data_IF_302516821538
#
_entry.id   IF_302516821538
#
_cell.length_a   1.000
_cell.length_b   1.000
_cell.length_c   1.000
_cell.angle_alpha   90.00
_cell.angle_beta   90.00
_cell.angle_gamma   90.00
#
_symmetry.space_group_name_H-M   'P 1'
#
loop_
_entity.id
_entity.type
_entity.pdbx_description
1 polymer ?
#
# COMPACT_ATOMS: atom_id res chain seq x y z
N UNK A 1 11.44 4.06 -7.17
CA UNK A 1 10.18 5.40 -6.50
C UNK A 1 10.91 6.05 -5.12
N UNK A 2 10.70 7.16 -5.60
CA UNK A 2 10.96 7.87 -4.01
C UNK A 2 10.12 8.39 -3.62
N UNK A 3 9.31 7.47 -2.39
CA UNK A 3 8.18 7.63 -2.00
C UNK A 3 7.05 8.26 -2.55
N UNK A 4 5.88 8.12 -2.44
CA UNK A 4 4.87 8.36 -2.74
C UNK A 4 4.03 9.80 -1.99
N UNK A 5 3.78 11.03 -2.75
CA UNK A 5 2.90 12.32 -1.97
C UNK A 5 1.62 11.76 -1.87
N UNK A 6 1.05 10.34 -3.09
CA UNK A 6 -0.11 10.65 -2.31
C UNK A 6 -0.56 8.48 -1.80
N UNK A 7 -1.48 8.42 -1.19
CA UNK A 7 -2.27 6.98 -0.64
C UNK A 7 -3.32 7.08 -0.72
N UNK A 8 -3.80 5.79 -0.76
CA UNK A 8 -5.06 6.03 -1.03
C UNK A 8 -6.10 4.71 -0.33
N UNK A 9 -7.15 4.71 0.29
CA UNK A 9 -7.69 3.62 1.28
C UNK A 9 -8.91 3.46 0.19
N UNK A 10 -8.79 1.89 -0.02
CA UNK A 10 -9.75 1.49 -1.50
C UNK A 10 -10.52 0.51 -0.78
N UNK A 11 -11.56 0.51 -0.83
CA UNK A 11 -12.89 -0.78 -0.08
C UNK A 11 -13.10 -1.62 -1.23
N UNK A 12 -12.61 -2.92 -0.93
CA UNK A 12 -13.20 -4.25 -1.85
C UNK A 12 -14.11 -5.15 -1.38
N UNK A 13 -14.97 -5.02 -2.38
CA UNK A 13 -16.29 -5.55 -2.06
C UNK A 13 -15.78 -6.97 -3.06
N UNK A 14 -16.00 -8.39 -1.82
CA UNK A 14 -15.73 -9.43 -2.32
C UNK A 14 -16.68 -10.33 -2.21
N UNK A 15 -17.50 -11.13 -2.96
CA UNK A 15 -18.21 -12.49 -3.30
C UNK A 15 -17.38 -13.23 -2.64
N UNK A 16 -17.98 -14.54 -1.69
CA UNK A 16 -17.32 -16.01 -1.97
C UNK A 16 -18.46 -16.95 -2.11
N UNK A 17 -18.12 -18.14 -2.97
CA UNK A 17 -18.54 -19.19 -3.49
C UNK A 17 -19.27 -19.54 -2.71
N UNK A 18 -19.75 -20.83 -2.72
CA UNK A 18 -19.95 -22.07 -2.22
C UNK A 18 -18.95 -23.01 -1.98
N UNK A 19 -17.86 -22.38 -2.57
CA UNK A 19 -16.58 -23.43 -2.47
C UNK A 19 -15.00 -22.45 -2.27
N UNK A 20 -16.17 -21.33 -1.09
CA UNK A 20 -14.78 -20.09 -0.93
C UNK A 20 -14.19 -19.65 -1.95
N UNK A 21 -14.13 -19.48 -3.00
CA UNK A 21 -13.45 -18.67 -4.35
C UNK A 21 -14.10 -17.25 -3.75
N UNK A 22 -12.87 -16.27 -3.87
CA UNK A 22 -13.34 -15.04 -3.77
C UNK A 22 -13.92 -14.57 -5.67
N UNK A 23 -14.69 -13.42 -5.80
CA UNK A 23 -14.81 -12.69 -6.73
C UNK A 23 -15.15 -11.48 -6.25
N UNK A 24 -14.51 -10.75 -7.01
CA UNK A 24 -14.60 -9.18 -7.06
C UNK A 24 -15.26 -8.77 -7.54
N UNK A 25 -15.96 -8.22 -7.00
CA UNK A 25 -17.50 -7.36 -7.65
C UNK A 25 -17.15 -5.81 -7.73
N UNK A 26 -16.48 -5.26 -7.15
CA UNK A 26 -16.32 -3.38 -7.44
C UNK A 26 -14.64 -3.31 -6.39
N UNK A 27 -14.23 -1.89 -6.72
CA UNK A 27 -13.19 -1.12 -5.88
C UNK A 27 -13.72 0.33 -6.16
N UNK A 28 -14.15 0.80 -4.15
CA UNK A 28 -14.42 1.67 -3.89
C UNK A 28 -13.62 2.44 -3.51
N UNK A 29 -13.39 3.60 -4.45
CA UNK A 29 -12.15 4.78 -4.30
C UNK A 29 -12.92 5.54 -3.01
N UNK A 30 -14.01 5.45 -2.37
CA UNK A 30 -14.86 6.10 -1.19
C UNK A 30 -14.99 5.22 -0.33
N UNK A 31 -15.11 4.35 0.55
CA UNK A 31 -15.56 3.67 1.06
C UNK A 31 -16.08 4.30 2.25
N UNK A 32 -17.04 3.87 2.44
CA UNK A 32 -18.18 4.38 4.01
C UNK A 32 -17.40 4.70 5.12
N UNK A 33 -17.26 5.67 5.72
CA UNK A 33 -16.68 6.11 7.29
C UNK A 33 -17.80 6.26 8.24
N UNK A 34 -19.10 6.25 7.71
CA UNK A 34 -20.17 6.05 8.62
C UNK A 34 -20.35 4.95 9.53
N UNK A 35 -20.76 5.28 11.25
CA UNK A 35 -20.17 4.27 11.94
C UNK A 35 -21.67 4.00 12.50
N UNK A 36 -22.45 2.67 12.05
CA UNK A 36 -23.97 2.63 12.16
C UNK A 36 -24.05 1.87 13.48
N UNK A 37 -22.69 1.40 14.12
CA UNK A 37 -22.60 0.43 14.91
C UNK A 37 -21.47 0.72 15.85
N UNK A 38 -21.43 0.31 16.80
CA UNK A 38 -20.44 -0.07 17.58
C UNK A 38 -19.13 -0.79 17.09
N UNK A 39 -19.72 -2.48 16.42
CA UNK A 39 -17.88 -3.00 16.15
C UNK A 39 -17.68 -1.96 14.36
N UNK A 40 -18.93 -1.95 13.64
CA UNK A 40 -18.00 -0.58 12.75
C UNK A 40 -17.43 0.97 13.15
N UNK A 41 -17.83 1.22 14.67
CA UNK A 41 -16.74 2.45 14.75
C UNK A 41 -15.21 1.46 15.06
N UNK A 42 -15.48 0.17 15.98
CA UNK A 42 -14.05 -0.10 15.86
C UNK A 42 -13.16 -0.61 15.01
N UNK A 43 -13.79 -1.49 13.95
CA UNK A 43 -12.71 -1.62 12.80
C UNK A 43 -13.02 -0.64 12.13
N UNK A 44 -13.37 0.54 11.80
CA UNK A 44 -13.32 1.68 11.02
C UNK A 44 -12.17 2.60 11.80
N UNK A 45 -12.30 2.71 12.49
CA UNK A 45 -11.20 3.55 13.68
C UNK A 45 -10.06 3.12 13.32
N UNK A 46 -10.39 1.72 14.03
CA UNK A 46 -8.86 0.88 13.71
C UNK A 46 -7.74 0.88 12.41
N UNK A 47 -8.85 0.84 11.41
CA UNK A 47 -8.20 1.03 9.50
C UNK A 47 -7.84 2.16 9.61
N UNK A 48 -8.62 3.34 9.74
CA UNK A 48 -8.07 4.65 9.53
C UNK A 48 -6.93 5.21 10.47
N UNK A 49 -6.71 4.53 11.61
CA UNK A 49 -5.49 4.79 12.76
C UNK A 49 -4.65 4.37 12.04
N UNK A 50 -4.70 2.91 11.65
CA UNK A 50 -3.58 2.21 11.46
C UNK A 50 -2.63 2.89 9.68
N UNK A 51 -3.91 3.16 9.41
CA UNK A 51 -3.83 4.07 7.70
C UNK A 51 -2.65 5.42 8.10
N UNK A 52 -3.20 6.13 8.93
CA UNK A 52 -2.70 7.75 9.15
C UNK A 52 -1.06 7.24 9.82
N UNK A 53 -1.30 6.19 10.61
CA UNK A 53 0.17 5.94 11.03
C UNK A 53 1.19 5.05 9.96
N UNK A 54 0.77 4.32 9.29
CA UNK A 54 1.73 4.22 8.31
C UNK A 54 1.91 5.10 7.72
N UNK A 55 1.10 6.04 7.17
CA UNK A 55 1.62 7.60 6.05
C UNK A 55 2.51 8.06 6.28
N UNK A 56 1.62 8.58 7.75
CA UNK A 56 2.67 9.51 8.07
C UNK A 56 4.04 9.35 8.57
N UNK A 57 5.07 10.15 8.72
CA UNK A 57 6.36 10.63 8.73
C UNK A 57 6.85 9.99 9.98
N UNK A 58 7.72 8.64 10.10
CA UNK A 58 8.68 8.08 11.49
C UNK A 58 9.39 9.56 11.81
N UNK A 59 9.83 9.54 13.22
CA UNK A 59 10.73 10.17 13.93
C UNK A 59 11.85 10.53 13.39
N UNK A 60 12.51 9.37 12.22
CA UNK A 60 13.72 9.41 11.88
C UNK A 60 13.85 10.12 10.23
N UNK A 61 12.91 9.83 9.88
CA UNK A 61 12.43 10.65 8.80
C UNK A 61 12.32 12.14 8.53
N UNK A 62 11.49 12.56 9.80
CA UNK A 62 11.29 13.82 10.16
C UNK A 62 12.67 14.69 10.31
N UNK A 63 13.67 13.75 11.10
CA UNK A 63 14.96 13.95 11.54
C UNK A 63 15.66 14.55 10.20
N UNK A 64 15.09 13.70 9.23
CA UNK A 64 16.55 13.64 8.12
C UNK A 64 15.78 15.01 7.12
N UNK A 65 14.71 15.01 7.23
CA UNK A 65 13.98 16.21 6.44
C UNK A 65 14.08 17.59 7.05
N UNK A 66 14.34 17.62 8.47
CA UNK A 66 14.78 18.48 9.01
C UNK A 66 16.35 19.39 8.63
N UNK A 67 17.35 17.88 8.35
CA UNK A 67 18.87 18.52 7.92
C UNK A 67 19.01 18.92 6.39
N UNK A 68 17.58 18.54 5.78
CA UNK A 68 17.66 18.87 3.97
C UNK A 68 17.54 20.44 3.85
N UNK A 69 18.63 20.92 3.54
CA UNK A 69 18.22 21.85 2.40
C UNK A 69 16.88 22.19 1.85
N UNK A 70 16.86 23.64 1.17
CA UNK A 70 15.95 23.72 -0.04
C UNK A 70 15.62 23.08 -1.15
N UNK A 71 17.01 21.92 -1.25
CA UNK A 71 16.85 20.94 -2.50
C UNK A 71 17.08 19.76 -2.49
N UNK A 72 16.12 18.73 -2.15
CA UNK A 72 16.43 17.26 -1.96
C UNK A 72 17.43 16.87 -2.87
N UNK A 73 18.98 16.21 -2.01
CA UNK A 73 20.02 15.52 -2.44
C UNK A 73 19.90 14.09 -2.93
N UNK A 74 19.82 13.59 -4.01
CA UNK A 74 19.75 12.22 -4.19
C UNK A 74 20.10 11.08 -3.04
N UNK A 75 21.08 11.29 -2.40
CA UNK A 75 21.31 10.52 -1.12
C UNK A 75 20.59 10.38 -0.53
N UNK A 76 19.78 11.66 0.05
CA UNK A 76 18.97 12.00 1.65
C UNK A 76 17.61 11.01 0.68
N UNK A 77 16.97 11.75 -0.06
CA UNK A 77 16.14 10.77 -0.86
C UNK A 77 16.04 8.83 -0.73
N UNK A 78 17.01 8.88 -1.62
CA UNK A 78 17.68 7.50 -1.00
C UNK A 78 17.99 6.90 0.42
N UNK A 79 18.17 7.52 1.30
CA UNK A 79 17.81 7.38 3.10
C UNK A 79 16.48 7.27 2.88
N UNK A 80 15.49 8.26 2.81
CA UNK A 80 14.64 8.43 3.14
C UNK A 80 13.87 7.06 2.33
N UNK A 81 13.97 6.72 1.56
CA UNK A 81 13.79 5.35 1.13
C UNK A 81 13.88 4.28 2.09
N UNK A 82 14.59 3.71 2.09
CA UNK A 82 15.57 3.24 3.19
C UNK A 82 14.31 2.90 4.41
N UNK A 83 14.36 4.13 5.31
CA UNK A 83 14.05 4.40 6.47
C UNK A 83 12.68 4.28 6.41
N UNK A 84 11.54 4.48 5.24
CA UNK A 84 10.09 4.23 5.11
C UNK A 84 10.34 2.54 5.02
N UNK A 85 10.64 1.84 3.74
CA UNK A 85 10.81 0.47 4.02
C UNK A 85 10.45 0.08 5.14
N UNK A 86 11.89 0.39 5.92
CA UNK A 86 12.36 -0.34 7.16
C UNK A 86 10.79 0.07 8.29
N UNK A 87 10.44 1.04 8.04
CA UNK A 87 9.36 1.60 9.62
C UNK A 87 8.29 0.61 8.95
N UNK A 88 7.89 0.53 7.48
CA UNK A 88 6.53 -0.66 7.31
C UNK A 88 7.14 -1.77 7.49
N UNK A 89 8.25 -2.16 7.24
CA UNK A 89 8.13 -3.62 7.70
C UNK A 89 8.19 -3.97 9.26
N UNK A 90 8.27 -3.25 10.08
CA UNK A 90 8.54 -2.76 11.46
C UNK A 90 6.97 -2.99 11.93
N UNK A 91 5.90 -2.03 11.65
CA UNK A 91 5.07 -1.50 11.91
C UNK A 91 3.87 -2.39 11.07
N UNK A 92 3.94 -2.56 9.68
CA UNK A 92 2.83 -3.22 9.38
C UNK A 92 1.67 -4.02 10.36
N UNK A 93 2.27 -5.22 10.90
CA UNK A 93 1.73 -5.87 11.91
C UNK A 93 1.02 -5.89 12.91
N UNK A 94 1.69 -4.55 13.27
CA UNK A 94 1.03 -4.27 14.76
C UNK A 94 0.01 -2.78 14.36
N UNK A 95 -0.28 -2.69 13.31
CA UNK A 95 -1.42 -1.71 12.42
C UNK A 95 -2.40 -2.65 11.68
N UNK A 96 -2.54 -4.16 11.78
CA UNK A 96 -3.25 -4.85 11.42
C UNK A 96 -3.47 -5.00 9.77
N UNK A 97 -1.94 -4.67 9.12
CA UNK A 97 -1.70 -4.24 7.73
C UNK A 97 -1.03 -5.66 7.66
N UNK A 98 -0.36 -5.82 6.14
CA UNK A 98 0.16 -6.85 6.12
C UNK A 98 0.36 -6.46 4.20
N UNK A 99 1.77 -6.28 4.03
CA UNK A 99 2.38 -6.20 2.73
C UNK A 99 1.93 -7.51 1.70
N UNK A 100 0.79 -7.41 0.78
CA UNK A 100 0.69 -8.00 -0.29
C UNK A 100 1.19 -8.20 -1.60
N UNK A 101 1.92 -6.69 -1.61
CA UNK A 101 2.87 -6.62 -3.06
C UNK A 101 3.63 -5.47 -2.44
N UNK A 102 5.29 -5.30 -2.94
CA UNK A 102 5.74 -6.50 -3.56
C UNK A 102 5.72 -7.69 -2.57
N UNK A 103 5.86 -8.72 -2.66
CA UNK A 103 5.88 -9.58 -1.49
C UNK A 103 7.23 -10.18 -1.06
N UNK A 104 7.41 -10.01 0.31
CA UNK A 104 8.47 -10.24 1.22
C UNK A 104 9.24 -11.22 0.36
N UNK A 105 10.29 -11.72 0.40
CA UNK A 105 11.55 -12.65 -0.12
C UNK A 105 11.38 -13.95 0.59
N UNK A 106 10.79 -13.37 2.04
CA UNK A 106 10.59 -14.54 2.83
C UNK A 106 9.32 -15.22 3.24
N UNK A 107 8.63 -14.79 2.19
CA UNK A 107 7.18 -15.48 1.74
C UNK A 107 7.47 -16.34 0.64
N UNK A 108 7.00 -17.91 1.21
CA UNK A 108 6.94 -19.01 0.22
C UNK A 108 5.96 -18.39 -1.05
N UNK A 109 6.71 -19.24 -2.00
CA UNK A 109 6.69 -18.84 -3.42
C UNK A 109 6.59 -17.52 -3.70
N UNK A 110 7.50 -16.51 -2.75
CA UNK A 110 7.38 -15.32 -3.31
C UNK A 110 8.35 -14.58 -5.21
N UNK A 111 9.01 -15.83 -5.22
CA UNK A 111 9.76 -15.35 -6.44
C UNK A 111 8.85 -15.67 -7.77
N UNK A 112 8.20 -17.06 -7.85
CA UNK A 112 7.65 -17.35 -8.41
C UNK A 112 5.94 -16.41 -8.83
N UNK A 113 5.33 -16.20 -7.74
CA UNK A 113 4.08 -14.86 -7.61
C UNK A 113 4.69 -13.73 -8.18
N UNK A 114 6.05 -13.24 -7.54
CA UNK A 114 6.32 -12.01 -7.92
C UNK A 114 6.75 -11.96 -9.60
N UNK A 115 7.49 -12.96 -10.24
CA UNK A 115 7.47 -13.19 -11.68
C UNK A 115 6.04 -13.26 -12.58
N UNK A 116 4.95 -13.59 -11.87
CA UNK A 116 3.98 -13.84 -12.54
C UNK A 116 3.06 -12.52 -12.15
N UNK A 117 3.51 -11.70 -11.08
CA UNK A 117 2.89 -10.13 -11.48
C UNK A 117 3.56 -9.04 -12.56
N UNK A 118 4.95 -9.29 -12.44
CA UNK A 118 5.52 -8.58 -13.36
C UNK A 118 5.48 -9.13 -14.69
N UNK A 119 5.11 -10.38 -14.94
CA UNK A 119 4.33 -10.30 -16.60
C UNK A 119 3.13 -9.86 -16.93
N UNK A 120 2.10 -9.84 -15.85
CA UNK A 120 1.21 -8.45 -15.76
C UNK A 120 0.94 -7.65 -15.75
N UNK A 121 1.66 -6.94 -15.43
CA UNK A 121 2.55 -5.30 -15.31
C UNK A 121 2.87 -5.41 -16.78
N UNK A 122 3.77 -5.70 -17.39
CA UNK A 122 3.87 -5.67 -18.99
C UNK A 122 2.59 -5.97 -19.80
N UNK A 123 2.05 -7.29 -19.42
CA UNK A 123 0.91 -6.70 -20.19
C UNK A 123 -0.21 -5.78 -20.17
N UNK A 124 -0.39 -5.18 -18.51
CA UNK A 124 -1.37 -4.14 -18.00
C UNK A 124 -0.71 -2.71 -19.32
N UNK A 125 1.01 -2.78 -18.82
CA UNK A 125 1.54 -1.58 -19.24
C UNK A 125 1.11 -1.28 -21.21
N UNK A 126 1.13 -2.51 -21.83
CA UNK A 126 1.35 -2.72 -22.86
C UNK A 126 -0.33 -2.41 -23.38
N UNK A 127 -1.24 -2.83 -22.75
CA UNK A 127 -2.51 -2.51 -22.86
C UNK A 127 -2.87 -0.76 -22.92
N UNK A 128 -2.66 -0.50 -21.97
CA UNK A 128 -2.67 0.99 -21.76
C UNK A 128 -2.12 1.64 -22.97
N UNK A 129 -0.73 1.42 -22.89
CA UNK A 129 -0.16 2.67 -24.15
C UNK A 129 -0.84 2.05 -25.31
N UNK A 130 -1.63 1.12 -26.01
CA UNK A 130 -2.61 1.11 -27.12
C UNK A 130 -3.92 1.68 -26.83
N UNK A 131 -4.43 1.63 -25.78
CA UNK A 131 -5.91 2.56 -25.71
C UNK A 131 -5.35 3.98 -25.52
N UNK A 132 -4.34 4.33 -24.97
CA UNK A 132 -3.91 5.88 -25.34
C UNK A 132 -3.73 6.44 -26.70
N UNK A 133 -4.04 5.64 -27.41
CA UNK A 133 -4.11 6.26 -28.89
C UNK A 133 -5.44 6.37 -29.68
N UNK A 134 -6.22 5.96 -28.81
CA UNK A 134 -7.48 6.71 -29.35
C UNK A 134 -8.47 7.72 -29.08
#
# INVERSE_FOLDING_TARGET
DAGSSCFELLGFDVLLDHKLKPFLLEVNHSPSFTCDSPLDAAVKSAVLRGTMEMVSFSRDELKLLKKCGARMEPAIRDRLVELREAYERERHGALGFECVYPLPPEKAQAAEVMAKYAHYLDVAAALYANQSLH
#
